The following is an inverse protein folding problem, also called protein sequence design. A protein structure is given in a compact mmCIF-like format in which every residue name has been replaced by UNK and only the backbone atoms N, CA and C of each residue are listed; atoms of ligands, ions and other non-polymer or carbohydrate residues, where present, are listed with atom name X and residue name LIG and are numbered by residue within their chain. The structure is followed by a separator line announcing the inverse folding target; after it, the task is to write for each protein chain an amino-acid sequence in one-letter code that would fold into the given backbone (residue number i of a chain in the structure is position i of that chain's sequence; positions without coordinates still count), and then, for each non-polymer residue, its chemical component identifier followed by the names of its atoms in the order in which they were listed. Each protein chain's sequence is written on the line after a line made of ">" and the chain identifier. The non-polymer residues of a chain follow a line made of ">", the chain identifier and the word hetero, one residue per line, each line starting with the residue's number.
data_IF_780514180397
#
_entry.id   IF_780514180397
#
_cell.length_a   1.000
_cell.length_b   1.000
_cell.length_c   1.000
_cell.angle_alpha   90.00
_cell.angle_beta   90.00
_cell.angle_gamma   90.00
#
_symmetry.space_group_name_H-M   'P 1'
#
loop_
_entity.id
_entity.type
_entity.pdbx_description
1 polymer ?
#
# COMPACT_ATOMS: atom_id res chain seq x y z
N UNK A 1 -16.44 -9.98 -1.48
CA UNK A 1 -15.55 -9.52 -0.51
C UNK A 1 -15.01 -10.35 0.58
N UNK A 2 -15.86 -11.16 1.38
CA UNK A 2 -15.71 -11.87 2.41
C UNK A 2 -14.64 -13.26 2.06
N UNK A 3 -15.05 -13.69 1.09
CA UNK A 3 -14.18 -15.11 0.26
C UNK A 3 -12.47 -14.51 0.26
N UNK A 4 -12.26 -13.09 -0.21
CA UNK A 4 -11.28 -12.75 -0.81
C UNK A 4 -10.59 -12.49 0.94
N UNK A 5 -11.12 -11.71 2.29
CA UNK A 5 -10.71 -11.66 3.04
C UNK A 5 -10.08 -12.74 3.90
N UNK A 6 -10.77 -14.02 3.48
CA UNK A 6 -10.28 -15.43 4.20
C UNK A 6 -9.61 -16.01 3.19
N UNK A 7 -9.15 -15.56 2.40
CA UNK A 7 -7.45 -15.55 1.70
C UNK A 7 -6.26 -14.96 2.09
N UNK A 8 -6.64 -13.91 2.83
CA UNK A 8 -5.40 -13.21 3.51
C UNK A 8 -4.50 -13.96 4.44
N UNK A 9 -3.46 -14.13 4.41
CA UNK A 9 -2.58 -14.97 5.46
C UNK A 9 -2.30 -13.98 6.24
N UNK A 10 -2.16 -12.75 6.20
CA UNK A 10 -1.20 -11.75 6.50
C UNK A 10 -1.58 -10.44 6.36
N UNK A 11 -1.22 -8.78 7.12
CA UNK A 11 -1.39 -8.10 6.98
C UNK A 11 0.00 -7.39 7.36
N UNK A 12 0.45 -6.29 6.50
CA UNK A 12 1.90 -5.61 7.23
C UNK A 12 1.87 -3.80 6.59
N UNK A 13 2.04 -3.01 7.16
CA UNK A 13 2.37 -1.78 7.10
C UNK A 13 3.46 -1.75 5.83
N UNK A 14 3.18 -0.69 4.94
CA UNK A 14 4.21 -0.66 3.97
C UNK A 14 4.56 0.29 3.62
N UNK A 15 5.70 0.93 2.74
CA UNK A 15 5.79 2.14 2.15
C UNK A 15 6.29 1.71 0.83
N UNK A 16 5.85 2.33 -0.23
CA UNK A 16 6.16 2.20 -1.82
C UNK A 16 6.50 3.11 -2.25
N UNK A 17 8.03 3.17 -2.64
CA UNK A 17 9.25 3.92 -3.25
C UNK A 17 8.64 4.15 -4.84
N UNK A 18 7.82 4.99 -4.99
CA UNK A 18 7.64 4.73 -6.61
C UNK A 18 8.70 5.92 -7.34
N UNK A 19 9.48 5.60 -8.56
CA UNK A 19 10.48 6.34 -9.47
C UNK A 19 9.79 6.05 -10.88
N UNK A 20 10.41 7.52 -11.38
CA UNK A 20 10.18 7.66 -12.95
C UNK A 20 10.96 7.27 -13.33
N UNK A 21 11.57 6.78 -14.76
CA UNK A 21 12.56 6.66 -15.22
C UNK A 21 12.28 8.25 -16.12
N UNK A 22 11.05 8.66 -16.34
CA UNK A 22 11.02 9.61 -17.34
C UNK A 22 10.88 11.31 -16.65
N UNK A 23 11.65 11.92 -17.51
CA UNK A 23 12.20 13.28 -16.95
C UNK A 23 11.00 14.22 -16.29
N UNK A 24 11.16 14.68 -14.69
CA UNK A 24 10.19 15.37 -14.68
C UNK A 24 8.94 14.74 -13.88
N UNK A 25 8.61 13.53 -14.06
CA UNK A 25 7.65 12.94 -13.99
C UNK A 25 6.23 13.33 -15.05
N UNK A 26 7.00 14.09 -16.10
CA UNK A 26 5.96 13.74 -17.48
C UNK A 26 5.65 12.44 -17.72
N UNK A 27 4.55 11.57 -17.72
CA UNK A 27 4.20 10.46 -18.27
C UNK A 27 2.61 10.20 -18.09
N UNK A 28 2.63 9.67 -19.49
CA UNK A 28 1.42 9.31 -19.62
C UNK A 28 0.90 7.64 -19.23
N UNK A 29 -0.64 7.81 -19.49
CA UNK A 29 -1.13 6.36 -18.71
C UNK A 29 -0.15 5.13 -19.41
N UNK A 30 0.08 5.52 -20.29
CA UNK A 30 1.10 4.02 -21.43
C UNK A 30 2.04 3.98 -20.78
N UNK A 31 2.59 4.54 -20.43
CA UNK A 31 4.21 4.94 -19.71
C UNK A 31 4.59 4.42 -18.59
N UNK A 32 3.11 5.16 -17.54
CA UNK A 32 3.05 4.17 -16.76
C UNK A 32 2.83 2.67 -16.75
N UNK A 33 2.31 2.20 -17.04
CA UNK A 33 2.04 0.96 -17.81
C UNK A 33 3.28 0.07 -18.06
N UNK A 34 4.24 0.99 -19.17
CA UNK A 34 5.27 0.41 -19.36
C UNK A 34 6.12 0.34 -18.75
N UNK A 35 6.18 1.52 -17.50
CA UNK A 35 7.18 1.37 -16.55
C UNK A 35 6.47 0.06 -15.23
N UNK A 36 5.87 -0.59 -15.37
CA UNK A 36 5.64 -1.52 -14.37
C UNK A 36 4.78 -0.73 -13.40
N UNK A 37 4.50 0.07 -13.62
CA UNK A 37 3.50 1.42 -12.36
C UNK A 37 3.98 2.27 -11.61
N UNK A 38 5.01 2.51 -12.16
CA UNK A 38 6.91 3.24 -11.74
C UNK A 38 6.89 2.52 -10.30
N UNK A 39 7.02 1.67 -9.84
CA UNK A 39 7.47 0.85 -8.98
C UNK A 39 8.58 0.84 -8.91
N UNK A 40 9.12 1.62 -7.51
CA UNK A 40 10.74 1.61 -7.65
C UNK A 40 10.63 0.09 -6.51
N UNK A 41 10.28 0.43 -5.38
CA UNK A 41 10.50 -0.27 -3.93
C UNK A 41 9.55 -0.53 -3.10
N UNK A 42 9.51 -1.21 -2.59
CA UNK A 42 8.41 -2.11 -1.16
C UNK A 42 8.75 -2.52 -0.18
N UNK A 43 8.71 -1.93 0.46
CA UNK A 43 8.99 -1.85 2.26
C UNK A 43 8.38 -2.79 3.06
N UNK A 44 8.09 -3.89 3.52
CA UNK A 44 7.25 -4.34 4.35
C UNK A 44 7.65 -4.61 5.60
N UNK A 45 6.86 -3.81 6.71
CA UNK A 45 7.08 -3.69 7.88
C UNK A 45 6.83 -5.27 8.73
N UNK A 46 6.50 -5.47 9.93
CA UNK A 46 5.82 -6.65 10.61
C UNK A 46 4.78 -6.81 10.12
N UNK A 47 4.56 -8.51 10.05
CA UNK A 47 3.23 -8.96 9.48
C UNK A 47 2.84 -9.45 10.31
N UNK A 48 1.11 -9.26 10.42
CA UNK A 48 0.02 -9.53 11.64
C UNK A 48 -1.01 -10.51 10.94
N UNK A 49 -0.91 -11.37 11.99
CA UNK A 49 -2.26 -12.31 11.44
C UNK A 49 -3.76 -11.13 11.41
N UNK A 50 -4.62 -11.53 10.21
CA UNK A 50 -5.58 -10.72 9.87
C UNK A 50 -6.55 -10.79 11.28
N UNK A 51 -6.95 -9.81 11.60
CA UNK A 51 -8.28 -9.58 12.87
C UNK A 51 -9.59 -10.39 12.47
N UNK A 52 -10.61 -11.02 13.22
CA UNK A 52 -11.25 -11.51 12.68
C UNK A 52 -12.69 -10.40 11.95
N UNK A 53 -12.43 -9.24 11.86
CA UNK A 53 -13.26 -8.28 11.04
C UNK A 53 -12.49 -7.67 10.23
N UNK A 54 -11.57 -8.35 9.60
CA UNK A 54 -10.46 -8.05 8.42
C UNK A 54 -11.00 -6.38 8.06
N UNK A 55 -12.12 -6.69 7.16
CA UNK A 55 -12.70 -5.38 6.37
C UNK A 55 -12.41 -4.15 6.96
N UNK A 56 -13.97 -4.54 7.88
CA UNK A 56 -13.86 -3.27 9.15
C UNK A 56 -12.71 -2.71 9.54
N UNK A 57 -11.84 -3.39 10.09
CA UNK A 57 -10.59 -3.18 10.60
C UNK A 57 -9.74 -2.22 9.55
N UNK A 58 -9.79 -3.00 8.28
CA UNK A 58 -8.83 -1.88 7.07
C UNK A 58 -9.54 -0.89 6.46
N UNK A 59 -11.08 -1.07 6.78
CA UNK A 59 -12.09 0.19 6.28
C UNK A 59 -11.65 1.49 7.20
N UNK A 60 -11.52 1.51 8.93
CA UNK A 60 -11.42 2.26 10.00
C UNK A 60 -10.26 2.69 10.12
N UNK A 61 -9.12 1.90 9.70
CA UNK A 61 -7.53 1.94 9.99
C UNK A 61 -7.28 3.93 9.90
N UNK A 62 -7.14 4.34 10.76
CA UNK A 62 -6.10 5.54 10.15
C UNK A 62 -4.53 5.54 10.54
N UNK A 63 -3.81 6.02 9.72
CA UNK A 63 -2.33 6.26 9.28
C UNK A 63 -2.08 7.91 10.01
N UNK A 64 -0.85 7.69 10.36
CA UNK A 64 -0.21 9.27 10.90
C UNK A 64 1.08 9.01 9.86
N UNK A 65 1.13 9.77 8.96
CA UNK A 65 2.45 9.66 8.18
C UNK A 65 3.41 10.94 8.84
N UNK A 66 4.10 10.60 9.51
CA UNK A 66 5.44 11.96 9.90
C UNK A 66 6.60 12.10 9.10
N UNK A 67 7.38 13.08 8.93
CA UNK A 67 8.65 13.26 8.55
C UNK A 67 9.44 13.91 9.42
N UNK A 68 10.69 13.50 10.05
CA UNK A 68 11.87 13.71 11.29
C UNK A 68 10.77 14.18 12.34
N UNK A 69 9.78 13.20 13.03
CA UNK A 69 9.46 13.98 14.08
C UNK A 69 8.37 14.53 13.85
N UNK A 70 7.58 15.14 12.97
CA UNK A 70 6.88 15.93 13.08
C UNK A 70 5.48 15.27 11.06
N UNK A 71 4.70 15.65 12.17
CA UNK A 71 2.99 15.19 11.34
C UNK A 71 3.49 16.13 9.77
N UNK A 72 3.52 14.98 9.01
CA UNK A 72 3.70 15.40 7.47
C UNK A 72 2.27 15.37 7.10
N UNK A 73 0.86 13.83 6.74
CA UNK A 73 0.02 13.80 6.54
C UNK A 73 -0.97 12.96 7.23
N UNK A 74 -1.86 12.81 6.48
CA UNK A 74 -3.40 11.71 7.88
C UNK A 74 -3.80 11.21 6.70
N UNK A 75 -4.29 9.71 6.89
CA UNK A 75 -4.91 9.18 6.02
C UNK A 75 -5.68 8.08 6.94
N UNK A 76 -6.67 7.08 5.70
CA UNK A 76 -7.18 6.62 6.34
C UNK A 76 -7.41 5.15 5.39
N UNK A 77 -8.25 3.99 6.05
CA UNK A 77 -8.22 2.44 4.93
C UNK A 77 -9.44 3.07 3.57
N UNK A 78 -10.42 4.13 4.16
CA UNK A 78 -11.23 4.13 2.98
C UNK A 78 -11.01 5.01 1.56
N UNK A 79 -9.40 5.58 2.16
CA UNK A 79 -9.05 6.30 0.82
C UNK A 79 -8.57 5.61 -0.25
N UNK A 80 -8.20 4.18 0.02
CA UNK A 80 -8.03 2.99 -1.24
C UNK A 80 -9.45 2.59 -1.49
N UNK A 81 -9.83 3.05 -2.68
CA UNK A 81 -11.33 2.37 -3.48
C UNK A 81 -12.17 1.38 -2.52
N UNK A 82 -12.36 2.30 -1.16
CA UNK A 82 -13.49 1.92 -0.74
C UNK A 82 -12.98 1.15 0.31
N UNK A 83 -11.47 0.90 1.02
CA UNK A 83 -10.91 -0.68 1.43
C UNK A 83 -9.92 -1.22 1.11
N UNK A 84 -8.94 -1.35 1.23
CA UNK A 84 -7.94 -2.55 0.85
C UNK A 84 -8.10 -3.48 0.76
N UNK A 85 -9.59 -4.26 1.23
CA UNK A 85 -9.84 -5.74 0.59
C UNK A 85 -10.89 -5.18 -0.73
N UNK A 86 -11.20 -4.21 -0.66
CA UNK A 86 -12.02 -3.48 -2.16
C UNK A 86 -11.29 -3.51 -3.21
N UNK A 87 -9.84 -3.17 -2.98
CA UNK A 87 -8.99 -2.78 -4.04
C UNK A 87 -8.43 -4.29 -4.59
N UNK A 88 -8.53 -5.39 -3.20
CA UNK A 88 -7.80 -6.73 -3.47
C UNK A 88 -8.52 -7.25 -4.52
N UNK A 89 -10.33 -7.04 -4.38
CA UNK A 89 -11.53 -7.52 -5.40
C UNK A 89 -11.64 -6.76 -6.66
N UNK A 90 -11.18 -5.97 -6.47
CA UNK A 90 -11.03 -5.01 -7.98
C UNK A 90 -9.69 -5.44 -8.77
N UNK A 91 -8.28 -5.82 -8.55
CA UNK A 91 -7.49 -6.88 -8.39
C UNK A 91 -7.88 -7.72 -8.98
N UNK A 92 -8.10 -8.75 -8.51
CA UNK A 92 -8.87 -9.87 -8.89
C UNK A 92 -9.63 -9.88 -9.99
N UNK A 93 -10.75 -9.34 -9.38
CA UNK A 93 -11.46 -9.26 -11.29
C UNK A 93 -11.09 -9.12 -12.09
N UNK A 94 -9.69 -7.95 -12.17
CA UNK A 94 -9.07 -7.08 -13.59
C UNK A 94 -8.22 -8.18 -14.15
N UNK A 95 -7.67 -9.07 -13.59
CA UNK A 95 -7.31 -10.61 -13.68
C UNK A 95 -7.89 -11.57 -14.26
N UNK A 96 -9.33 -11.66 -13.83
CA UNK A 96 -10.09 -12.41 -14.53
C UNK A 96 -10.41 -12.16 -15.59
N UNK A 97 -10.91 -10.92 -15.96
CA UNK A 97 -11.01 -10.64 -17.05
C UNK A 97 -10.14 -9.84 -18.40
N UNK A 98 -8.92 -9.56 -18.16
CA UNK A 98 -8.38 -9.05 -18.96
C UNK A 98 -6.75 -10.46 -18.68
N UNK A 99 -6.51 -11.12 -18.13
CA UNK A 99 -5.27 -12.54 -18.36
C UNK A 99 -6.21 -13.42 -17.63
N UNK A 100 -6.87 -14.14 -18.57
CA UNK A 100 -7.23 -15.45 -18.45
C UNK A 100 -6.54 -16.50 -17.49
N UNK A 101 -5.46 -16.20 -17.37
CA UNK A 101 -4.40 -17.69 -16.41
C UNK A 101 -3.71 -16.26 -15.65
N UNK A 102 -3.98 -15.32 -15.06
CA UNK A 102 -3.06 -14.62 -14.10
C UNK A 102 -4.04 -14.64 -12.45
N UNK A 103 -4.29 -15.28 -12.40
CA UNK A 103 -5.11 -15.41 -10.75
C UNK A 103 -3.81 -14.99 -9.99
N UNK A 104 -4.40 -14.50 -8.69
CA UNK A 104 -3.82 -14.21 -7.08
C UNK A 104 -3.62 -15.35 -6.57
N UNK A 105 -2.03 -16.10 -6.34
CA UNK A 105 -1.68 -17.26 -5.64
C UNK A 105 -1.52 -17.35 -4.11
N UNK A 106 -1.41 -18.27 -3.39
CA UNK A 106 -0.95 -18.57 -2.50
C UNK A 106 0.20 -18.03 -2.35
N UNK A 107 1.08 -17.48 -1.20
CA UNK A 107 2.30 -16.42 -1.22
C UNK A 107 2.59 -15.42 -2.10
N UNK A 108 1.34 -14.49 -2.88
CA UNK A 108 1.68 -13.11 -3.50
C UNK A 108 1.35 -12.16 -2.43
N UNK A 109 2.24 -10.80 -2.60
CA UNK A 109 2.09 -9.90 -1.68
C UNK A 109 1.53 -9.47 -2.91
N UNK A 110 0.86 -7.94 -2.43
CA UNK A 110 -0.34 -7.48 -2.36
C UNK A 110 0.12 -6.23 -2.29
N UNK A 111 0.11 -4.91 -2.83
CA UNK A 111 0.15 -3.48 -2.16
C UNK A 111 -1.27 -2.93 -2.86
N UNK A 112 -2.07 -2.22 -1.60
CA UNK A 112 -3.27 -2.39 -2.09
C UNK A 112 -3.89 -0.51 -2.43
N UNK A 113 -2.51 0.24 -2.72
CA UNK A 113 -2.34 1.89 -2.79
C UNK A 113 -2.37 2.31 -1.20
N UNK A 114 -2.21 3.66 -1.60
CA UNK A 114 -1.57 4.48 -0.62
C UNK A 114 -2.57 4.87 0.01
N UNK A 115 -2.80 5.25 1.75
CA UNK A 115 -3.87 5.50 2.62
C UNK A 115 -3.65 7.20 2.53
N UNK A 116 -2.19 7.98 2.00
CA UNK A 116 -2.03 9.43 2.04
C UNK A 116 -1.55 9.64 0.69
N UNK A 117 -1.06 10.98 0.76
CA UNK A 117 -0.87 11.41 -0.80
C UNK A 117 0.57 10.90 -0.43
N UNK A 118 1.05 10.70 -2.01
CA UNK A 118 2.26 10.55 -2.43
C UNK A 118 3.30 11.63 -1.66
N UNK A 119 4.23 11.93 -1.47
CA UNK A 119 5.69 12.69 -0.94
C UNK A 119 7.07 12.68 -1.65
N UNK A 120 7.04 13.90 -1.98
CA UNK A 120 8.58 13.87 -2.22
C UNK A 120 9.51 13.17 -1.50
N UNK A 121 10.68 12.65 -1.43
CA UNK A 121 11.72 12.18 -0.36
C UNK A 121 12.67 12.78 -1.18
N UNK A 122 13.73 12.24 0.16
CA UNK A 122 15.58 12.97 0.17
C UNK A 122 15.95 12.27 1.05
N UNK A 123 17.52 11.66 0.66
CA UNK A 123 18.53 11.38 1.22
C UNK A 123 18.75 12.20 2.95
N UNK A 124 19.18 11.40 4.12
CA UNK A 124 18.89 12.13 5.38
C UNK A 124 17.14 12.34 6.21
N UNK A 125 16.19 12.23 5.44
CA UNK A 125 15.43 11.94 5.68
C UNK A 125 14.67 10.76 6.50
N UNK A 126 14.00 10.59 7.39
CA UNK A 126 13.20 9.56 8.22
C UNK A 126 11.44 9.97 8.47
N UNK A 127 11.16 8.60 7.53
CA UNK A 127 9.59 8.92 7.20
C UNK A 127 9.08 7.26 7.84
N UNK A 128 8.07 7.98 9.13
CA UNK A 128 7.19 6.84 9.73
C UNK A 128 6.04 6.88 9.83
N UNK A 129 5.38 6.02 9.42
CA UNK A 129 4.05 5.50 9.78
C UNK A 129 3.27 4.68 10.67
N UNK A 130 2.25 5.59 11.28
CA UNK A 130 1.79 5.00 12.54
C UNK A 130 0.48 4.60 12.34
N UNK A 131 0.14 3.75 12.59
CA UNK A 131 -1.44 2.93 12.50
C UNK A 131 -2.05 2.79 13.73
N UNK A 132 -3.84 3.65 13.51
CA UNK A 132 -4.67 3.36 14.69
C UNK A 132 -5.45 2.45 14.61
N UNK A 133 -5.71 1.27 15.55
CA UNK A 133 -6.47 0.50 15.20
C UNK A 133 -5.75 -1.06 15.68
N UNK A 134 -4.02 -0.88 15.49
CA UNK A 134 -3.22 -1.94 15.72
C UNK A 134 -2.41 -1.50 16.62
N UNK A 135 -2.46 -2.12 17.98
CA UNK A 135 -1.85 -1.83 19.21
C UNK A 135 -0.43 -1.73 18.81
N UNK A 136 0.41 -0.57 18.82
CA UNK A 136 2.07 -0.23 18.49
C UNK A 136 2.42 -0.72 16.98
N UNK A 137 1.82 -0.87 16.10
CA UNK A 137 1.80 -0.89 14.78
C UNK A 137 2.15 0.49 14.36
N UNK A 138 3.67 0.10 13.83
CA UNK A 138 4.66 1.05 12.86
C UNK A 138 5.28 0.82 11.57
N UNK A 139 5.71 1.43 10.92
CA UNK A 139 6.79 1.41 9.94
C UNK A 139 7.47 2.93 9.66
N UNK A 140 8.57 2.57 9.97
CA UNK A 140 9.72 3.50 10.18
C UNK A 140 11.00 3.42 9.42
N UNK A 141 11.13 4.64 7.98
CA UNK A 141 12.42 4.03 7.26
C UNK A 141 13.35 5.03 7.39
N UNK A 142 14.67 4.93 7.13
CA UNK A 142 15.50 5.91 6.80
C UNK A 142 16.39 6.40 5.69
N UNK A 143 16.50 7.52 5.06
CA UNK A 143 16.75 7.28 3.23
C UNK A 143 18.09 7.49 3.50
N UNK A 144 18.84 6.93 2.80
CA UNK A 144 20.49 6.88 2.82
C UNK A 144 20.92 7.30 1.47
N UNK A 145 22.05 7.41 1.04
CA UNK A 145 22.29 7.79 -0.12
C UNK A 145 22.80 6.88 -0.80
#
# INVERSE_FOLDING_TARGET
>A
MEDIAECVGWIAPGFEFVDSIYPNWDVSLSDTIAAGGLNGKLVIGQKLSPPQDLIQHLNDLKVILSLNDQINDRGQGSNVLDGPISALQYLQHGLEQYQKQADLKSGDVVSTGTLTDAKPISPGQIWRADFEGFESLHLEVELTN
#
